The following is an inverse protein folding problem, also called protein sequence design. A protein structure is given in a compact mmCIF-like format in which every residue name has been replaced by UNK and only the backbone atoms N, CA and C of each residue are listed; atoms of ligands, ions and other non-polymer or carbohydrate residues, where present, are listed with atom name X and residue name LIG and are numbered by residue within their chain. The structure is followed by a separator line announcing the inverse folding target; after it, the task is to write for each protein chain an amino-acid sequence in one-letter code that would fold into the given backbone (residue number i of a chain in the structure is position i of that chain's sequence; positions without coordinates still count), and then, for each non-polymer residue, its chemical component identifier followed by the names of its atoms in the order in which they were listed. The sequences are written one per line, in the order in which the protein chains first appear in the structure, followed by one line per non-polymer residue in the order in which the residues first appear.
data_IF_872436980175
#
_entry.id   IF_872436980175
#
_cell.length_a   1.000
_cell.length_b   1.000
_cell.length_c   1.000
_cell.angle_alpha   90.00
_cell.angle_beta   90.00
_cell.angle_gamma   90.00
#
_symmetry.space_group_name_H-M   'P 1'
#
loop_
_entity.id
_entity.type
_entity.pdbx_description
1 polymer ?
#
# COMPACT_ATOMS: atom_id res chain seq x y z
N UNK A 1 34.56 -23.76 -24.00
CA UNK A 1 34.55 -22.95 -22.42
C UNK A 1 33.93 -21.77 -22.00
N UNK A 2 33.63 -20.87 -23.20
CA UNK A 2 33.13 -19.85 -23.32
C UNK A 2 31.24 -19.51 -23.58
N UNK A 3 30.62 -20.55 -23.94
CA UNK A 3 29.57 -20.92 -24.22
C UNK A 3 29.01 -21.52 -22.60
N UNK A 4 29.21 -21.87 -21.63
CA UNK A 4 28.86 -22.30 -20.87
C UNK A 4 28.65 -21.47 -19.75
N UNK A 5 29.11 -19.93 -19.78
CA UNK A 5 28.96 -19.02 -18.73
C UNK A 5 27.89 -18.61 -19.45
N UNK A 6 27.78 -18.24 -20.33
CA UNK A 6 27.00 -17.68 -21.08
C UNK A 6 25.21 -17.53 -21.10
N UNK A 7 25.47 -19.30 -21.27
CA UNK A 7 24.26 -20.61 -21.02
C UNK A 7 23.83 -20.07 -19.40
N UNK A 8 24.68 -20.02 -18.72
CA UNK A 8 23.94 -19.48 -17.31
C UNK A 8 23.69 -18.32 -17.11
N UNK A 9 23.63 -16.91 -17.98
CA UNK A 9 23.02 -15.90 -17.67
C UNK A 9 21.09 -15.68 -18.26
N UNK A 10 21.27 -17.19 -18.78
CA UNK A 10 19.59 -17.28 -19.19
C UNK A 10 18.80 -18.03 -18.59
N UNK A 11 17.98 -17.77 -17.72
CA UNK A 11 16.66 -18.05 -17.16
C UNK A 11 17.30 -18.28 -15.05
N UNK A 12 17.57 -17.51 -14.82
CA UNK A 12 17.75 -17.22 -13.34
C UNK A 12 15.86 -16.17 -13.68
N UNK A 13 15.18 -16.36 -12.88
CA UNK A 13 13.99 -15.58 -12.47
C UNK A 13 14.95 -14.28 -12.20
N UNK A 14 14.17 -13.09 -13.66
CA UNK A 14 14.26 -11.70 -13.73
C UNK A 14 14.37 -11.33 -12.03
N UNK A 15 15.47 -10.90 -11.27
CA UNK A 15 15.57 -10.40 -10.23
C UNK A 15 15.18 -11.46 -9.12
N UNK A 16 15.89 -11.68 -7.65
CA UNK A 16 15.24 -11.84 -6.25
C UNK A 16 14.42 -10.72 -5.46
N UNK A 17 13.77 -9.61 -6.15
CA UNK A 17 13.50 -8.86 -5.67
C UNK A 17 13.04 -7.47 -6.92
N UNK A 18 12.03 -7.38 -7.21
CA UNK A 18 11.03 -6.71 -8.07
C UNK A 18 10.92 -5.30 -7.61
N UNK A 19 11.58 -5.24 -6.50
CA UNK A 19 11.81 -3.43 -5.90
C UNK A 19 13.11 -2.99 -5.96
N UNK A 20 14.31 -4.22 -6.42
CA UNK A 20 15.98 -4.01 -6.16
C UNK A 20 15.68 -3.51 -8.13
N UNK A 21 14.86 -4.38 -8.87
CA UNK A 21 14.83 -3.93 -9.97
C UNK A 21 14.21 -2.66 -10.60
N UNK A 22 12.97 -2.64 -9.74
CA UNK A 22 12.09 -0.91 -10.11
C UNK A 22 13.78 0.28 -9.26
N UNK A 23 14.44 -0.16 -8.57
CA UNK A 23 15.39 0.66 -8.07
C UNK A 23 15.86 1.13 -9.32
N UNK A 24 16.08 0.70 -10.25
CA UNK A 24 16.91 1.05 -11.39
C UNK A 24 18.34 0.94 -11.45
N UNK A 25 18.79 1.06 -12.67
CA UNK A 25 19.90 0.48 -13.14
C UNK A 25 21.05 0.54 -12.85
N UNK A 26 21.45 1.72 -12.04
CA UNK A 26 22.59 2.69 -11.24
C UNK A 26 22.49 1.75 -10.34
N UNK A 27 21.44 0.84 -9.19
CA UNK A 27 21.05 0.37 -8.15
C UNK A 27 21.45 -0.95 -8.24
N UNK A 28 21.10 -1.44 -9.68
CA UNK A 28 21.47 -3.24 -10.02
C UNK A 28 22.70 -3.49 -9.87
N UNK A 29 23.50 -2.60 -10.48
CA UNK A 29 25.04 -2.26 -10.47
C UNK A 29 25.63 -2.90 -9.20
N UNK A 30 25.26 -1.75 -8.27
CA UNK A 30 25.42 -1.58 -6.68
C UNK A 30 25.40 -2.58 -6.15
N UNK A 31 23.95 -3.06 -6.44
CA UNK A 31 23.41 -4.26 -5.62
C UNK A 31 24.39 -5.49 -5.86
N UNK A 32 24.75 -5.72 -7.42
CA UNK A 32 25.60 -6.99 -7.36
C UNK A 32 27.13 -6.79 -6.83
N UNK A 33 27.18 -5.89 -7.18
CA UNK A 33 28.79 -5.23 -6.01
C UNK A 33 28.42 -5.69 -4.49
N UNK A 34 27.69 -4.87 -3.61
CA UNK A 34 27.16 -5.23 -2.54
C UNK A 34 27.00 -6.94 -2.18
N UNK A 35 26.51 -7.49 -3.29
CA UNK A 35 26.50 -9.39 -2.95
C UNK A 35 27.70 -9.54 -3.14
N UNK A 36 28.97 -9.51 -3.86
CA UNK A 36 29.98 -9.45 -4.40
C UNK A 36 31.14 -9.26 -3.04
N UNK A 37 30.96 -8.34 -2.56
CA UNK A 37 31.89 -7.54 -1.25
C UNK A 37 31.67 -7.89 -0.11
N UNK A 38 30.15 -8.69 0.59
CA UNK A 38 29.63 -8.61 1.49
C UNK A 38 29.14 -10.14 1.43
N UNK A 39 28.95 -10.68 2.69
CA UNK A 39 28.85 -12.07 2.86
C UNK A 39 26.61 -11.98 3.35
N UNK A 40 26.36 -12.91 3.12
CA UNK A 40 24.99 -13.08 3.36
C UNK A 40 24.54 -12.85 4.96
N UNK A 41 23.57 -12.70 5.54
CA UNK A 41 22.24 -12.60 4.63
C UNK A 41 22.06 -11.08 3.86
N UNK A 42 22.07 -10.94 2.74
CA UNK A 42 21.52 -10.04 1.67
C UNK A 42 20.29 -9.00 1.61
N UNK A 43 20.82 -7.60 2.49
CA UNK A 43 19.08 -7.34 3.51
C UNK A 43 19.20 -5.64 2.67
N UNK A 44 18.30 -4.95 2.47
CA UNK A 44 18.15 -3.97 2.70
C UNK A 44 18.69 -2.51 3.66
N UNK A 45 18.34 -2.85 4.34
CA UNK A 45 19.29 -2.15 5.60
C UNK A 45 20.90 -2.72 5.55
N UNK A 46 21.35 -3.74 5.27
CA UNK A 46 22.43 -3.54 4.80
C UNK A 46 23.30 -2.82 3.85
N UNK A 47 22.46 -3.16 2.98
CA UNK A 47 22.91 -2.06 1.79
C UNK A 47 23.03 -0.85 1.79
N UNK A 48 22.29 -0.66 2.18
CA UNK A 48 22.15 1.20 2.77
C UNK A 48 23.27 1.36 3.69
N UNK A 49 23.56 0.77 4.30
CA UNK A 49 24.75 0.88 5.22
C UNK A 49 25.89 0.77 4.44
N UNK A 50 25.66 0.45 3.59
CA UNK A 50 27.29 0.50 2.80
C UNK A 50 27.56 2.07 2.56
N UNK A 51 26.53 2.70 2.56
CA UNK A 51 26.48 4.12 1.68
C UNK A 51 26.85 4.93 2.88
N UNK A 52 27.57 6.24 2.73
CA UNK A 52 27.65 7.27 2.97
C UNK A 52 26.42 8.09 3.81
N UNK A 53 26.39 8.32 5.02
CA UNK A 53 25.18 8.59 5.75
C UNK A 53 24.41 9.93 4.76
N UNK A 54 25.17 10.87 4.37
CA UNK A 54 24.66 12.13 3.38
C UNK A 54 24.44 10.93 1.86
N UNK A 55 24.47 9.87 1.36
CA UNK A 55 23.55 9.73 0.58
C UNK A 55 22.05 8.17 0.92
N UNK A 56 22.44 7.99 2.04
CA UNK A 56 21.51 7.02 2.40
C UNK A 56 20.46 7.72 2.56
N UNK A 57 19.98 9.00 2.67
CA UNK A 57 19.38 9.30 2.84
C UNK A 57 18.06 9.64 1.61
N UNK A 58 18.90 9.72 0.32
CA UNK A 58 18.38 9.96 -0.93
C UNK A 58 18.16 8.31 -1.65
N UNK A 59 19.07 7.35 -0.97
CA UNK A 59 18.60 6.11 -1.12
C UNK A 59 17.14 5.58 -0.62
N UNK A 60 17.33 6.08 0.86
CA UNK A 60 16.13 5.47 1.27
C UNK A 60 14.51 6.08 0.87
N UNK A 61 14.60 6.68 0.13
CA UNK A 61 13.56 7.54 -1.00
C UNK A 61 13.19 6.77 -2.16
N UNK A 62 14.20 6.70 -3.08
CA UNK A 62 14.70 6.12 -3.73
C UNK A 62 14.41 4.83 -3.70
N UNK A 63 14.45 3.60 -2.58
CA UNK A 63 13.53 2.18 -2.39
C UNK A 63 12.52 2.47 -2.11
N UNK A 64 11.74 3.64 -1.37
CA UNK A 64 10.54 3.73 -1.08
C UNK A 64 9.64 3.74 -2.27
N UNK A 65 10.39 4.20 -3.12
CA UNK A 65 9.37 4.86 -4.81
C UNK A 65 9.27 3.49 -5.02
N UNK A 66 10.49 2.53 -5.33
CA UNK A 66 10.74 1.20 -6.06
C UNK A 66 9.81 0.56 -5.17
N UNK A 67 9.21 0.40 -3.91
CA UNK A 67 8.43 -0.73 -3.40
C UNK A 67 7.09 -0.56 -3.98
N UNK A 68 6.61 1.28 -4.13
CA UNK A 68 5.64 1.72 -4.38
C UNK A 68 5.29 1.18 -5.86
N UNK A 69 6.37 1.14 -6.64
CA UNK A 69 6.31 1.02 -8.19
C UNK A 69 6.21 -0.21 -7.68
N UNK A 70 6.58 -1.29 -7.75
CA UNK A 70 6.58 -2.85 -7.62
C UNK A 70 5.18 -3.20 -7.40
N UNK A 71 4.22 -2.60 -6.13
CA UNK A 71 2.91 -2.48 -6.08
C UNK A 71 2.35 -2.29 -7.28
N UNK A 72 2.15 -0.72 -7.40
CA UNK A 72 1.56 -0.54 -8.52
C UNK A 72 1.26 -0.76 -9.99
N UNK A 73 2.51 -1.24 -10.45
CA UNK A 73 2.87 -1.62 -11.98
C UNK A 73 3.79 -2.98 -11.99
N UNK A 74 3.91 -3.32 -11.08
CA UNK A 74 4.41 -5.14 -11.10
C UNK A 74 5.50 -5.24 -11.76
N UNK A 75 5.89 -6.23 -12.37
CA UNK A 75 7.19 -6.25 -13.34
C UNK A 75 6.67 -6.12 -14.96
N UNK A 76 5.53 -6.69 -15.34
CA UNK A 76 5.35 -6.07 -16.29
C UNK A 76 4.07 -5.44 -16.47
N UNK A 77 3.96 -5.11 -18.04
CA UNK A 77 2.15 -3.93 -18.15
C UNK A 77 1.19 -4.94 -18.16
N UNK A 78 1.33 -6.27 -18.15
CA UNK A 78 -0.08 -6.18 -17.56
C UNK A 78 0.16 -6.74 -16.22
N UNK A 79 0.84 -6.27 -15.28
CA UNK A 79 0.74 -6.84 -13.99
C UNK A 79 0.10 -5.67 -13.20
N UNK A 80 0.05 -4.21 -14.44
CA UNK A 80 0.00 -2.79 -13.73
C UNK A 80 -1.52 -3.09 -12.47
N UNK A 81 -1.87 -2.34 -11.74
CA UNK A 81 -3.05 -2.56 -10.51
C UNK A 81 -4.35 -1.67 -11.46
N UNK A 82 -5.49 -2.74 -11.17
CA UNK A 82 -6.34 -1.92 -11.43
C UNK A 82 -7.30 -0.47 -10.93
N UNK A 83 -6.05 -0.31 -9.71
CA UNK A 83 -6.65 0.92 -9.25
C UNK A 83 -6.58 2.13 -9.85
N UNK A 84 -5.51 1.90 -10.94
CA UNK A 84 -4.56 2.69 -11.60
C UNK A 84 -5.76 3.61 -12.91
N UNK A 85 -6.57 3.02 -13.00
CA UNK A 85 -7.64 3.40 -13.44
C UNK A 85 -8.56 4.55 -13.24
N UNK A 86 -8.70 4.48 -11.48
CA UNK A 86 -9.23 4.83 -10.80
C UNK A 86 -8.54 6.29 -10.65
N UNK A 87 -7.29 6.22 -10.61
CA UNK A 87 -6.25 7.58 -10.20
C UNK A 87 -5.82 8.19 -10.87
N UNK A 88 -5.70 9.95 -10.48
CA UNK A 88 -5.27 10.75 -11.63
C UNK A 88 -3.67 10.89 -11.43
N UNK A 89 -2.63 10.51 -12.38
CA UNK A 89 -1.60 10.62 -12.37
C UNK A 89 -0.95 12.36 -12.39
N UNK A 90 -1.25 12.99 -13.17
CA UNK A 90 -0.71 13.98 -13.46
C UNK A 90 -1.06 15.26 -12.88
N UNK A 91 -2.34 15.16 -12.60
CA UNK A 91 -2.84 16.52 -11.93
C UNK A 91 -2.84 16.75 -10.34
N UNK A 92 -2.53 18.12 -10.23
CA UNK A 92 -2.81 18.41 -8.45
C UNK A 92 -4.42 17.92 -7.70
N UNK A 93 -5.20 17.59 -8.53
CA UNK A 93 -6.67 17.41 -8.12
C UNK A 93 -7.23 16.49 -8.81
N UNK A 94 -7.91 15.20 -8.75
CA UNK A 94 -8.70 14.41 -9.42
C UNK A 94 -9.77 14.98 -10.41
N UNK A 95 -9.17 14.60 -11.81
CA UNK A 95 -10.10 15.04 -12.91
C UNK A 95 -11.91 14.50 -12.38
N UNK A 96 -12.77 14.65 -13.47
CA UNK A 96 -14.29 14.60 -13.27
C UNK A 96 -14.23 12.77 -13.16
N UNK A 97 -13.55 11.77 -13.83
CA UNK A 97 -13.55 10.44 -13.67
C UNK A 97 -12.52 9.85 -12.82
N UNK A 98 -12.01 10.93 -12.16
CA UNK A 98 -10.59 9.83 -11.50
C UNK A 98 -11.24 10.78 -9.95
N UNK A 99 -10.79 9.62 -9.03
CA UNK A 99 -11.32 9.48 -7.32
C UNK A 99 -10.42 10.19 -6.81
N UNK A 100 -9.21 9.85 -7.16
CA UNK A 100 -7.79 10.39 -6.13
C UNK A 100 -6.98 10.62 -7.07
N UNK A 101 -5.70 11.32 -6.22
CA UNK A 101 -4.44 11.87 -7.06
C UNK A 101 -3.74 10.68 -7.09
N UNK A 102 -2.73 10.11 -7.91
CA UNK A 102 -0.86 9.33 -7.31
C UNK A 102 -0.76 9.69 -6.06
N UNK A 103 -0.32 11.52 -6.10
CA UNK A 103 0.12 11.91 -4.37
C UNK A 103 -1.05 11.01 -3.48
N UNK A 104 -1.82 11.17 -3.54
CA UNK A 104 -3.17 10.99 -2.14
C UNK A 104 -2.65 9.60 -1.69
N UNK A 105 -2.81 8.55 -2.70
CA UNK A 105 -2.41 7.62 -2.46
C UNK A 105 -0.97 6.78 -2.37
N UNK A 106 -0.20 7.72 -3.03
CA UNK A 106 1.00 7.22 -2.31
C UNK A 106 1.41 8.12 -0.99
N UNK A 107 1.17 9.53 -0.32
CA UNK A 107 1.50 9.60 0.69
C UNK A 107 0.39 9.69 1.67
N UNK A 108 -0.23 8.47 1.45
CA UNK A 108 -1.65 8.71 2.35
C UNK A 108 -2.00 6.88 2.49
N UNK A 109 -2.39 6.37 1.62
CA UNK A 109 -2.77 4.69 1.44
C UNK A 109 -1.68 4.32 1.83
N UNK A 110 -1.11 3.79 0.61
CA UNK A 110 0.43 3.59 0.98
C UNK A 110 1.62 3.77 1.96
N UNK A 111 1.91 4.73 2.32
CA UNK A 111 2.11 5.26 3.20
C UNK A 111 2.04 4.79 4.78
N UNK A 112 0.60 4.70 4.81
CA UNK A 112 0.26 3.83 6.13
C UNK A 112 0.60 2.57 6.14
N UNK A 113 0.26 1.84 5.11
CA UNK A 113 -0.16 0.53 5.18
C UNK A 113 1.73 -0.47 4.58
N UNK A 114 2.61 0.33 3.91
CA UNK A 114 3.95 0.00 3.53
C UNK A 114 5.05 -0.22 4.71
N UNK A 115 5.82 -0.67 5.54
CA UNK A 115 6.56 -1.12 6.30
C UNK A 115 7.94 0.30 5.63
N UNK A 116 8.08 1.37 6.26
CA UNK A 116 8.71 2.32 5.82
C UNK A 116 10.47 2.30 5.84
N UNK A 117 10.37 1.43 6.68
CA UNK A 117 12.10 1.25 6.89
C UNK A 117 12.70 0.47 5.92
N UNK A 118 14.07 0.53 5.92
CA UNK A 118 14.38 -0.53 5.09
C UNK A 118 14.80 -1.68 5.78
N UNK A 119 13.94 -3.42 5.07
CA UNK A 119 14.11 -4.35 5.50
C UNK A 119 15.12 -5.23 5.93
N UNK A 120 15.55 -6.01 7.47
CA UNK A 120 16.55 -6.38 7.47
C UNK A 120 16.05 -8.18 7.33
N UNK A 121 15.44 -8.08 6.54
CA UNK A 121 14.94 -9.58 5.67
C UNK A 121 15.88 -9.95 4.60
N UNK A 122 16.16 -11.39 4.26
CA UNK A 122 17.02 -12.01 3.38
C UNK A 122 15.85 -11.13 1.90
N UNK A 123 17.03 -10.57 1.22
CA UNK A 123 15.92 -10.17 0.08
C UNK A 123 16.05 -11.62 -1.02
N UNK A 124 15.42 -12.05 -1.54
CA UNK A 124 15.45 -12.99 -2.58
C UNK A 124 15.45 -14.50 -2.22
N UNK A 125 14.81 -14.71 -0.76
CA UNK A 125 15.05 -15.52 -0.23
C UNK A 125 13.54 -15.85 -0.01
N UNK A 126 12.93 -17.48 0.18
CA UNK A 126 11.76 -17.85 0.81
C UNK A 126 11.38 -16.60 2.11
N UNK A 127 12.38 -16.53 2.43
CA UNK A 127 11.91 -15.86 3.72
C UNK A 127 11.84 -13.98 3.77
N UNK A 128 11.92 -13.86 2.09
CA UNK A 128 12.16 -12.26 1.85
C UNK A 128 10.62 -11.73 2.14
N UNK A 129 10.46 -11.02 3.34
CA UNK A 129 9.33 -10.45 3.75
C UNK A 129 9.05 -8.97 2.78
N UNK A 130 9.51 -8.89 2.04
CA UNK A 130 9.16 -7.28 1.30
C UNK A 130 8.56 -7.80 0.01
N UNK A 131 8.86 -9.06 -0.51
CA UNK A 131 8.05 -10.11 -1.25
C UNK A 131 6.80 -10.22 -1.46
N UNK A 132 6.43 -10.76 0.12
CA UNK A 132 5.16 -11.02 0.97
C UNK A 132 4.65 -9.51 0.68
N UNK A 133 5.08 -8.41 1.48
CA UNK A 133 4.49 -7.28 1.64
C UNK A 133 3.88 -6.41 0.25
N UNK A 134 4.71 -6.82 -0.58
CA UNK A 134 4.22 -6.11 -2.44
C UNK A 134 3.04 -6.73 -2.49
N UNK A 135 3.26 -8.53 -2.40
CA UNK A 135 2.36 -9.24 -2.46
C UNK A 135 0.66 -8.96 -1.54
N UNK A 136 0.99 -8.72 -0.26
CA UNK A 136 0.19 -8.48 0.07
C UNK A 136 -1.34 -7.31 0.10
N UNK A 137 -0.10 -6.17 -0.55
CA UNK A 137 -0.69 -4.95 -0.80
C UNK A 137 -1.34 -5.20 -2.28
N UNK A 138 -0.63 -5.49 -3.22
CA UNK A 138 -1.36 -5.77 -4.56
C UNK A 138 -2.94 -6.46 -4.23
N UNK A 139 -3.08 -7.52 -3.20
CA UNK A 139 -4.26 -7.92 -3.12
C UNK A 139 -5.03 -7.01 -2.10
N UNK A 140 -4.91 -6.35 -1.10
CA UNK A 140 -5.60 -5.61 -0.72
C UNK A 140 -6.20 -4.51 -1.68
N UNK A 141 -5.03 -4.25 -2.36
CA UNK A 141 -5.76 -3.00 -3.46
C UNK A 141 -6.58 -3.87 -4.51
N UNK A 142 -6.76 -4.96 -4.76
CA UNK A 142 -7.30 -5.78 -5.70
C UNK A 142 -8.65 -5.91 -5.04
N UNK A 143 -8.90 -5.91 -3.52
CA UNK A 143 -10.08 -6.07 -3.03
C UNK A 143 -10.78 -4.67 -2.25
N UNK A 144 -10.06 -3.32 -2.43
CA UNK A 144 -10.04 -2.24 -2.15
C UNK A 144 -10.89 -1.79 -3.97
N UNK A 145 -10.37 -2.43 -4.88
CA UNK A 145 -10.97 -2.04 -5.98
C UNK A 145 -12.17 -2.76 -6.12
N UNK A 146 -12.77 -3.90 -6.09
CA UNK A 146 -13.60 -4.76 -5.65
C UNK A 146 -14.87 -4.47 -4.98
N UNK A 147 -14.52 -3.52 -3.64
CA UNK A 147 -15.51 -3.09 -2.86
C UNK A 147 -15.80 -1.93 -2.73
N UNK A 148 -14.81 -0.81 -3.88
CA UNK A 148 -15.26 0.78 -4.36
C UNK A 148 -15.64 0.66 -5.22
N UNK A 149 -15.20 -0.04 -6.26
CA UNK A 149 -15.58 -0.13 -8.25
C UNK A 149 -16.63 -0.93 -8.42
N UNK A 150 -15.97 -2.48 -8.29
CA UNK A 150 -16.73 -3.46 -8.72
C UNK A 150 -18.05 -3.49 -8.88
N UNK A 151 -19.23 -3.28 -8.11
CA UNK A 151 -20.53 -3.54 -8.34
C UNK A 151 -21.17 -2.27 -9.33
N UNK A 152 -20.62 -1.35 -9.45
CA UNK A 152 -20.96 -0.28 -11.04
C UNK A 152 -20.68 -1.13 -11.83
N UNK A 153 -22.05 -1.72 -12.27
CA UNK A 153 -22.75 -2.32 -13.56
C UNK A 153 -23.33 -1.71 -14.38
N UNK A 154 -22.41 -0.99 -14.96
CA UNK A 154 -23.15 -0.08 -16.30
C UNK A 154 -23.76 0.96 -16.17
N UNK A 155 -23.56 1.81 -15.58
CA UNK A 155 -23.79 2.50 -14.75
C UNK A 155 -22.72 3.83 -14.36
N UNK A 156 -22.61 4.71 -15.67
CA UNK A 156 -21.66 5.57 -16.00
C UNK A 156 -22.61 6.96 -15.32
N UNK A 157 -23.02 6.89 -13.70
CA UNK A 157 -22.87 8.04 -13.05
C UNK A 157 -22.41 8.37 -12.60
N UNK A 158 -21.72 10.38 -12.71
CA UNK A 158 -21.09 11.29 -11.95
C UNK A 158 -20.90 10.57 -10.62
N UNK A 159 -19.58 10.34 -9.95
CA UNK A 159 -19.02 9.97 -8.61
C UNK A 159 -20.37 9.74 -7.63
N UNK A 160 -20.74 8.93 -7.22
CA UNK A 160 -21.87 9.03 -6.20
C UNK A 160 -21.47 10.24 -4.97
N UNK A 161 -22.10 10.88 -4.51
CA UNK A 161 -21.53 12.56 -3.47
C UNK A 161 -21.02 11.38 -2.55
N UNK A 162 -21.47 10.16 -2.03
CA UNK A 162 -20.79 8.75 -1.04
C UNK A 162 -19.27 8.92 -1.89
N UNK A 163 -19.09 8.12 -2.81
CA UNK A 163 -17.48 8.47 -3.36
C UNK A 163 -16.76 9.56 -3.18
N UNK A 164 -17.34 10.55 -3.36
CA UNK A 164 -16.29 11.81 -3.45
C UNK A 164 -16.35 12.01 -2.21
N UNK A 165 -17.45 12.10 -0.59
CA UNK A 165 -16.93 12.45 0.43
C UNK A 165 -16.11 11.27 0.89
N UNK A 166 -16.21 9.99 0.15
CA UNK A 166 -15.10 8.80 1.00
C UNK A 166 -13.34 9.36 0.25
N UNK A 167 -13.51 10.04 -0.68
CA UNK A 167 -12.36 9.71 -1.39
C UNK A 167 -11.36 11.15 -1.26
N UNK A 168 -12.49 12.38 -0.59
CA UNK A 168 -11.67 13.66 0.35
C UNK A 168 -10.11 13.22 0.57
N UNK A 169 -9.96 14.52 0.63
CA UNK A 169 -8.25 14.20 1.26
C UNK A 169 -8.21 13.84 2.68
N UNK A 170 -9.04 14.77 3.28
CA UNK A 170 -9.14 14.25 5.10
C UNK A 170 -9.69 13.09 5.31
N UNK A 171 -10.87 12.70 4.57
CA UNK A 171 -11.57 11.29 4.66
C UNK A 171 -10.59 10.38 4.69
N UNK A 172 -9.75 10.66 3.19
CA UNK A 172 -8.69 9.19 2.86
C UNK A 172 -7.49 9.30 4.31
N UNK A 173 -7.44 10.04 4.99
CA UNK A 173 -6.42 10.73 5.94
C UNK A 173 -7.01 9.68 7.35
N UNK A 174 -8.08 10.22 7.17
CA UNK A 174 -8.47 9.34 8.58
C UNK A 174 -9.26 7.72 8.23
N UNK A 175 -10.03 7.35 7.68
CA UNK A 175 -9.77 6.16 7.02
C UNK A 175 -9.10 5.29 6.78
N UNK A 176 -8.00 5.79 6.28
CA UNK A 176 -7.16 4.87 6.15
C UNK A 176 -6.04 4.32 7.52
N UNK A 177 -6.05 5.55 8.70
CA UNK A 177 -5.47 4.75 9.45
C UNK A 177 -6.39 3.94 10.53
N UNK A 178 -7.66 4.42 10.61
CA UNK A 178 -9.08 3.54 11.26
C UNK A 178 -8.60 2.30 10.33
N UNK A 179 -8.79 1.85 9.16
CA UNK A 179 -8.47 0.63 8.30
C UNK A 179 -7.05 -0.14 8.39
N UNK A 180 -6.35 0.97 9.06
CA UNK A 180 -5.20 0.21 9.59
C UNK A 180 -4.74 -0.22 10.95
N UNK A 181 -5.41 0.40 11.49
CA UNK A 181 -5.57 -0.22 13.06
C UNK A 181 -6.77 -1.23 13.49
N UNK A 182 -7.89 -1.10 12.27
CA UNK A 182 -8.54 -2.49 12.14
C UNK A 182 -7.84 -3.72 11.52
N UNK A 183 -7.01 -3.91 10.55
CA UNK A 183 -6.57 -4.56 10.47
C UNK A 183 -5.61 -4.87 10.95
N UNK A 184 -4.92 -4.51 11.71
CA UNK A 184 -3.88 -4.89 12.80
C UNK A 184 -4.13 -5.62 13.83
N UNK A 185 -6.41 -5.33 13.97
CA UNK A 185 -6.21 -6.13 15.43
C UNK A 185 -7.30 -7.41 14.86
N UNK A 186 -7.86 -7.56 13.57
CA UNK A 186 -7.84 -8.93 12.44
C UNK A 186 -6.64 -9.84 12.64
N UNK A 187 -5.48 -9.04 12.21
CA UNK A 187 -4.32 -9.59 12.62
C UNK A 187 -3.74 -10.13 13.82
N UNK A 188 -4.47 -9.77 14.71
CA UNK A 188 -3.94 -9.98 16.05
C UNK A 188 -2.74 -10.05 16.67
N UNK A 189 -2.54 -8.66 15.82
CA UNK A 189 -1.19 -7.72 16.23
C UNK A 189 -1.40 -6.54 17.52
N UNK A 190 -1.02 -6.92 18.27
CA UNK A 190 -0.63 -6.38 19.81
C UNK A 190 -0.04 -5.53 20.35
N UNK A 191 1.78 -5.93 19.87
CA UNK A 191 2.92 -5.35 20.04
C UNK A 191 2.54 -4.32 19.16
N UNK A 192 2.57 -2.64 19.67
CA UNK A 192 3.15 -1.25 18.99
C UNK A 192 4.40 -1.55 18.08
N UNK A 193 5.16 -2.06 18.59
CA UNK A 193 6.83 -2.14 17.76
C UNK A 193 6.14 -2.60 16.08
N UNK A 194 5.13 -3.86 16.11
CA UNK A 194 4.63 -4.43 15.14
C UNK A 194 3.52 -3.71 14.00
N UNK A 195 2.96 -2.37 14.77
CA UNK A 195 1.92 -1.74 14.35
C UNK A 195 2.56 -0.94 12.55
N UNK A 196 3.96 -1.08 12.14
CA UNK A 196 4.80 -0.45 11.86
C UNK A 196 4.57 -1.99 10.27
N UNK A 197 4.54 -2.64 10.64
CA UNK A 197 4.73 -3.98 9.79
C UNK A 197 3.15 -4.90 9.45
N UNK A 198 2.51 -3.98 9.02
CA UNK A 198 0.77 -4.65 9.04
C UNK A 198 0.88 -5.29 7.99
N UNK A 199 1.25 -5.07 7.15
CA UNK A 199 1.19 -5.89 5.91
C UNK A 199 3.12 -7.00 5.24
N UNK A 200 3.97 -6.65 6.37
CA UNK A 200 4.78 -6.97 5.97
C UNK A 200 5.18 -8.57 6.97
N UNK A 201 4.10 -9.17 6.78
CA UNK A 201 4.09 -10.64 6.96
C UNK A 201 2.78 -11.88 6.00
N UNK A 202 2.77 -13.08 6.69
CA UNK A 202 1.96 -13.63 5.80
C UNK A 202 0.93 -13.60 6.54
N UNK A 203 -0.44 -13.69 5.23
CA UNK A 203 -1.85 -13.35 5.83
C UNK A 203 -2.63 -14.43 4.93
N UNK A 204 -3.34 -15.16 6.10
CA UNK A 204 -4.69 -16.52 5.55
C UNK A 204 -5.53 -16.26 4.70
N UNK A 205 -6.17 -16.73 4.37
CA UNK A 205 -7.02 -16.64 3.17
C UNK A 205 -8.47 -15.82 4.18
N UNK A 206 -8.70 -16.11 5.55
CA UNK A 206 -9.88 -16.09 6.58
C UNK A 206 -9.39 -14.40 6.94
N UNK A 207 -8.20 -14.38 6.96
CA UNK A 207 -7.83 -13.26 7.44
C UNK A 207 -8.50 -11.85 6.72
N UNK A 208 -7.89 -11.86 5.33
CA UNK A 208 -7.92 -11.32 3.85
C UNK A 208 -9.74 -11.09 3.42
N UNK A 209 -10.74 -12.36 4.35
CA UNK A 209 -11.61 -12.40 4.06
C UNK A 209 -12.32 -11.38 5.39
N UNK A 210 -11.33 -11.13 6.37
CA UNK A 210 -12.22 -10.24 7.27
C UNK A 210 -11.77 -8.48 7.05
N UNK A 211 -10.23 -8.45 6.04
CA UNK A 211 -10.22 -7.46 5.77
C UNK A 211 -10.97 -6.70 5.01
N UNK A 212 -11.49 -7.45 3.47
CA UNK A 212 -12.56 -7.10 2.60
C UNK A 212 -14.07 -6.50 3.98
N UNK A 213 -14.32 -7.59 4.91
CA UNK A 213 -15.34 -7.03 5.64
C UNK A 213 -14.97 -5.62 5.97
N UNK A 214 -13.95 -4.91 6.41
CA UNK A 214 -13.85 -3.73 6.99
C UNK A 214 -13.83 -2.90 5.80
N UNK A 215 -13.21 -3.23 4.68
CA UNK A 215 -13.72 -1.71 3.42
C UNK A 215 -15.10 -1.91 3.23
N UNK A 216 -15.44 -3.42 3.30
CA UNK A 216 -17.45 -3.41 2.70
C UNK A 216 -17.64 -2.26 3.98
N UNK A 217 -17.44 -2.31 5.34
CA UNK A 217 -18.32 -1.92 6.54
C UNK A 217 -18.49 -0.11 6.36
N UNK A 218 -16.69 -0.02 5.81
CA UNK A 218 -16.11 1.29 5.32
C UNK A 218 -17.20 1.97 4.48
N UNK A 219 -17.17 1.40 3.52
CA UNK A 219 -17.96 1.81 2.04
C UNK A 219 -19.45 2.05 2.59
N UNK A 220 -19.81 0.96 3.22
CA UNK A 220 -21.73 1.22 3.85
C UNK A 220 -21.73 1.72 4.62
N UNK A 221 -21.00 2.52 5.42
CA UNK A 221 -20.83 3.65 6.82
C UNK A 221 -22.02 4.81 6.25
N UNK A 222 -23.25 4.92 6.80
CA UNK A 222 -24.13 5.88 7.19
C UNK A 222 -23.63 7.22 6.87
N UNK A 223 -22.52 7.75 7.61
CA UNK A 223 -21.58 8.86 7.62
C UNK A 223 -21.83 9.70 6.05
N UNK A 224 -21.90 8.48 5.04
CA UNK A 224 -21.51 9.07 3.82
C UNK A 224 -22.78 9.10 3.30
N UNK A 225 -24.04 8.75 3.85
CA UNK A 225 -25.46 9.24 3.15
C UNK A 225 -25.87 10.09 3.94
N UNK A 226 -25.43 10.68 5.27
CA UNK A 226 -25.88 11.61 5.88
C UNK A 226 -25.45 13.10 4.84
N UNK A 227 -26.71 13.86 4.87
CA UNK A 227 -26.80 15.18 4.24
C UNK A 227 -26.91 16.59 5.35
N UNK A 228 -26.66 16.14 6.60
CA UNK A 228 -26.59 17.10 7.63
C UNK A 228 -25.32 18.26 6.96
N UNK A 229 -25.46 19.71 7.04
CA UNK A 229 -25.05 21.13 6.63
C UNK A 229 -23.81 20.70 7.16
N UNK A 230 -23.66 20.26 8.63
CA UNK A 230 -22.88 20.07 9.36
C UNK A 230 -21.45 19.02 9.05
N UNK A 231 -22.17 17.93 8.87
CA UNK A 231 -21.10 16.95 8.04
C UNK A 231 -20.56 17.34 6.52
N UNK A 232 -21.41 17.54 5.89
CA UNK A 232 -20.25 18.41 4.67
C UNK A 232 -19.65 19.61 4.64
N UNK A 233 -19.51 20.37 6.00
CA UNK A 233 -18.76 21.49 6.37
C UNK A 233 -17.93 20.74 7.06
N UNK A 234 -17.55 19.82 7.63
CA UNK A 234 -16.67 19.32 8.58
C UNK A 234 -15.55 18.45 7.54
N UNK A 235 -16.41 17.63 6.66
CA UNK A 235 -15.82 16.92 5.44
C UNK A 235 -14.66 17.90 4.32
N UNK A 236 -15.33 19.30 4.57
CA UNK A 236 -15.02 20.06 3.75
C UNK A 236 -13.71 20.98 3.92
N UNK A 237 -13.46 21.14 5.34
CA UNK A 237 -12.23 21.26 6.24
C UNK A 237 -11.19 20.83 5.68
N UNK A 238 -11.03 19.66 5.95
CA UNK A 238 -9.70 18.81 4.90
C UNK A 238 -8.63 18.84 6.11
N UNK A 239 -8.83 18.88 7.55
CA UNK A 239 -7.98 18.80 8.46
C UNK A 239 -8.49 17.38 9.05
N UNK A 240 -7.37 17.04 9.17
CA UNK A 240 -7.39 15.37 10.14
C UNK A 240 -8.02 15.63 10.87
N UNK A 241 -8.12 16.36 11.66
CA UNK A 241 -8.35 16.66 13.77
C UNK A 241 -9.79 16.66 13.49
N UNK A 242 -10.44 17.68 12.09
CA UNK A 242 -11.74 17.63 12.07
C UNK A 242 -12.56 16.65 11.67
N UNK A 243 -12.00 15.56 10.93
CA UNK A 243 -12.89 14.62 10.25
C UNK A 243 -12.46 13.16 10.69
N UNK A 244 -11.65 13.31 11.73
CA UNK A 244 -11.40 12.26 13.04
C UNK A 244 -12.46 12.39 13.92
N UNK A 245 -12.78 13.24 14.56
CA UNK A 245 -13.80 13.83 15.49
C UNK A 245 -15.11 13.28 14.76
N UNK A 246 -15.32 14.16 13.51
CA UNK A 246 -16.43 13.26 12.25
C UNK A 246 -16.83 11.90 13.33
N UNK A 247 -15.54 10.87 12.67
CA UNK A 247 -15.66 9.42 12.28
C UNK A 247 -15.70 9.10 14.30
N UNK A 248 -15.24 9.58 14.86
CA UNK A 248 -15.47 9.05 16.43
C UNK A 248 -17.33 9.48 16.95
N UNK A 249 -17.63 10.35 16.36
CA UNK A 249 -19.09 10.87 16.59
C UNK A 249 -19.70 9.84 16.15
N UNK A 250 -19.62 9.51 14.50
CA UNK A 250 -20.03 8.54 13.86
C UNK A 250 -19.75 7.22 14.17
N UNK A 251 -18.91 6.77 15.48
CA UNK A 251 -18.75 5.59 15.94
C UNK A 251 -18.26 4.81 14.75
N UNK A 252 -17.68 5.31 13.57
CA UNK A 252 -17.28 4.38 12.95
C UNK A 252 -16.38 2.91 13.40
N UNK A 253 -17.07 1.96 13.29
CA UNK A 253 -16.91 0.89 14.05
C UNK A 253 -15.50 -0.62 12.95
N UNK A 254 -15.15 0.40 12.48
CA UNK A 254 -14.09 -0.45 12.09
C UNK A 254 -13.26 -1.43 13.11
N UNK A 255 -13.82 -1.25 14.47
CA UNK A 255 -13.17 -2.33 15.42
C UNK A 255 -14.49 -3.32 15.21
N UNK A 256 -13.47 -4.61 14.78
CA UNK A 256 -13.87 -5.92 14.77
C UNK A 256 -13.99 -6.77 16.14
N UNK A 257 -14.33 -5.98 17.31
CA UNK A 257 -14.63 -6.38 18.73
C UNK A 257 -15.83 -7.34 18.64
N UNK A 258 -16.84 -7.02 17.26
CA UNK A 258 -18.18 -8.10 16.98
C UNK A 258 -18.27 -9.25 16.15
N UNK A 259 -15.81 -9.56 16.05
CA UNK A 259 -15.98 -11.27 15.26
C UNK A 259 -15.79 -12.03 16.30
N UNK A 260 -15.42 -11.67 17.72
CA UNK A 260 -15.07 -12.70 18.76
C UNK A 260 -16.39 -13.40 19.12
N UNK A 261 -17.33 -13.11 18.91
CA UNK A 261 -18.69 -13.57 19.09
C UNK A 261 -19.82 -13.76 18.06
N UNK A 262 -19.94 -14.59 16.87
CA UNK A 262 -20.85 -14.64 15.86
C UNK A 262 -20.52 -16.11 15.13
#
# INVERSE_FOLDING_TARGET
LIDTIQNRIRKLPLYPSIVMEKLGVIHRDRWQEYQNTTSAPYTEAKFIKTYRSDEQTNLKRQLKEAIYNSILYGERKEDEMKILKYVEAEKRRAGKDKIMTMNLLKTTVLKNLVFQKPANYEVGSESDMRLKEVHNLRKFLDIFVEVFFEDDLGIQKERTEKMKRIFKSGSVRAWTRTVKSAINRTLNIIDHQEFDKTMLRPIQEHEWEAIKSILQRLEQHALWDDNAPSVESQLNENKLETTQALFDDYSIPLNAAYLINA
#
